data_IF_632158427956
#
_entry.id   IF_632158427956
#
_cell.length_a   1.000
_cell.length_b   1.000
_cell.length_c   1.000
_cell.angle_alpha   90.00
_cell.angle_beta   90.00
_cell.angle_gamma   90.00
#
_symmetry.space_group_name_H-M   'P 1'
#
loop_
_entity.id
_entity.type
_entity.pdbx_description
1 polymer ?
#
# COMPACT_ATOMS: atom_id res chain seq x y z
N UNK A 1 -2.36 -19.21 20.53
CA UNK A 1 -2.62 -19.47 18.61
C UNK A 1 -2.76 -17.90 17.88
N UNK A 2 -3.14 -17.81 17.00
CA UNK A 2 -3.37 -16.48 15.80
C UNK A 2 -4.34 -16.56 15.16
N UNK A 3 -4.86 -15.44 14.90
CA UNK A 3 -6.18 -15.07 14.26
C UNK A 3 -5.43 -14.55 13.18
N UNK A 4 -6.04 -15.35 11.80
CA UNK A 4 -5.48 -14.97 10.34
C UNK A 4 -6.24 -13.98 9.59
N UNK A 5 -6.19 -12.63 8.84
CA UNK A 5 -7.40 -12.41 8.13
C UNK A 5 -6.42 -12.05 6.77
N UNK A 6 -6.41 -12.75 5.59
CA UNK A 6 -6.83 -12.76 4.43
C UNK A 6 -7.11 -11.48 3.65
N UNK A 7 -6.31 -10.54 2.95
CA UNK A 7 -7.03 -9.43 2.36
C UNK A 7 -6.34 -9.80 1.20
N UNK A 8 -6.50 -8.56 0.21
CA UNK A 8 -6.74 -8.53 -1.28
C UNK A 8 -6.25 -6.90 -1.51
N UNK A 9 -6.00 -6.49 -2.67
CA UNK A 9 -5.70 -4.98 -2.97
C UNK A 9 -5.05 -5.02 -4.78
N UNK A 10 -5.42 -3.76 -5.20
CA UNK A 10 -5.02 -3.99 -6.84
C UNK A 10 -3.35 -3.39 -6.39
N UNK A 11 -2.60 -4.47 -6.83
CA UNK A 11 -1.17 -4.30 -7.34
C UNK A 11 -0.86 -3.88 -8.74
N UNK A 12 -0.15 -2.82 -9.13
CA UNK A 12 0.47 -2.55 -10.49
C UNK A 12 2.21 -3.08 -10.69
N UNK A 13 2.02 -4.47 -11.32
CA UNK A 13 3.73 -4.64 -11.67
C UNK A 13 4.73 -4.09 -12.54
N UNK A 14 3.77 -2.60 -13.02
CA UNK A 14 4.54 -2.33 -14.06
C UNK A 14 4.49 -2.62 -15.57
N UNK A 15 3.83 -3.74 -16.04
CA UNK A 15 3.12 -4.43 -17.21
C UNK A 15 1.59 -4.61 -17.27
N UNK A 16 1.00 -5.00 -15.72
CA UNK A 16 -0.55 -5.14 -15.55
C UNK A 16 -0.83 -5.02 -14.29
N UNK A 17 -1.70 -4.70 -14.09
CA UNK A 17 -2.39 -4.96 -13.13
C UNK A 17 -2.68 -5.79 -12.36
N UNK A 18 -3.06 -6.30 -10.92
CA UNK A 18 -3.46 -7.91 -10.27
C UNK A 18 -3.78 -7.81 -9.46
N UNK A 19 -4.36 -8.86 -8.61
CA UNK A 19 -4.60 -8.98 -7.21
C UNK A 19 -3.49 -9.23 -6.48
N UNK A 20 -2.99 -8.18 -5.21
CA UNK A 20 -2.13 -8.60 -4.27
C UNK A 20 -2.67 -9.26 -2.87
N UNK A 21 -1.90 -10.43 -2.79
CA UNK A 21 -2.55 -11.37 -1.35
C UNK A 21 -1.23 -10.49 -0.11
N UNK A 22 -1.96 -10.11 0.71
CA UNK A 22 -1.35 -10.42 1.79
C UNK A 22 -2.06 -10.65 3.34
N UNK A 23 -1.35 -11.29 4.58
CA UNK A 23 -2.26 -11.84 5.44
C UNK A 23 -1.92 -10.86 6.67
N UNK A 24 -2.63 -10.65 7.30
CA UNK A 24 -2.05 -10.13 8.75
C UNK A 24 -2.73 -11.31 9.72
N UNK A 25 -1.95 -11.10 10.98
CA UNK A 25 -1.94 -12.03 11.87
C UNK A 25 -2.62 -11.11 13.23
N UNK A 26 -3.37 -11.81 14.09
CA UNK A 26 -4.23 -10.82 14.96
C UNK A 26 -3.70 -12.19 16.41
N UNK A 27 -2.86 -11.97 16.70
CA UNK A 27 -2.06 -12.96 18.20
C UNK A 27 -3.31 -12.79 19.14
N UNK A 28 -3.45 -14.22 19.48
CA UNK A 28 -4.30 -14.42 20.89
C UNK A 28 -4.34 -13.68 22.15
N UNK A 29 -5.38 -13.26 22.48
CA UNK A 29 -5.31 -12.18 23.41
C UNK A 29 -6.21 -12.75 24.60
N UNK A 30 -5.72 -12.42 26.12
CA UNK A 30 -6.74 -12.53 27.23
C UNK A 30 -7.93 -12.24 27.20
N UNK A 31 -8.99 -12.73 27.91
CA UNK A 31 -10.39 -11.85 27.79
C UNK A 31 -10.63 -10.93 26.66
N UNK A 32 -10.94 -9.83 27.07
CA UNK A 32 -11.57 -8.52 26.44
C UNK A 32 -10.16 -7.59 26.02
N UNK A 33 -10.05 -7.38 24.40
CA UNK A 33 -9.30 -6.52 24.47
C UNK A 33 -10.26 -5.41 23.31
N UNK A 34 -9.55 -3.91 23.73
CA UNK A 34 -10.26 -2.83 23.35
C UNK A 34 -10.00 -2.82 21.53
N UNK A 35 -10.73 -3.03 20.81
CA UNK A 35 -10.99 -3.01 19.15
C UNK A 35 -9.78 -2.02 18.61
N UNK A 36 -9.89 -0.73 19.37
CA UNK A 36 -8.62 0.12 19.00
C UNK A 36 -7.10 0.05 19.05
N UNK A 37 -6.85 -0.91 20.07
CA UNK A 37 -5.41 -1.60 20.25
C UNK A 37 -5.06 -2.93 19.52
N UNK A 38 -5.91 -3.27 18.64
CA UNK A 38 -5.41 -3.97 17.45
C UNK A 38 -5.01 -3.46 16.57
N UNK A 39 -4.03 -4.03 15.27
CA UNK A 39 -3.03 -3.70 14.54
C UNK A 39 -4.25 -3.76 13.61
N UNK A 40 -5.39 -4.10 13.32
CA UNK A 40 -6.50 -3.74 12.26
C UNK A 40 -7.68 -3.16 12.78
N UNK A 41 -8.35 -2.21 12.39
CA UNK A 41 -9.50 -1.44 12.75
C UNK A 41 -10.62 -1.11 11.61
N UNK A 42 -11.35 -2.03 11.61
CA UNK A 42 -12.54 -2.33 10.81
C UNK A 42 -13.35 -0.69 10.76
N UNK A 43 -13.49 -0.44 9.37
CA UNK A 43 -13.52 1.01 8.42
C UNK A 43 -14.73 1.56 9.09
N UNK A 44 -15.87 0.90 9.31
CA UNK A 44 -17.49 0.83 10.07
C UNK A 44 -17.65 1.82 11.43
N UNK A 45 -16.45 1.34 11.78
CA UNK A 45 -16.46 2.52 13.05
C UNK A 45 -15.39 4.11 13.22
N UNK A 46 -15.01 3.92 12.27
CA UNK A 46 -14.56 5.60 12.02
C UNK A 46 -15.61 6.51 12.24
N UNK A 47 -15.58 7.63 12.73
CA UNK A 47 -16.34 8.98 12.40
C UNK A 47 -17.04 9.04 10.71
N UNK A 48 -15.58 9.48 10.45
CA UNK A 48 -15.33 9.98 9.05
C UNK A 48 -15.35 8.89 8.12
N UNK A 49 -15.79 7.34 8.05
CA UNK A 49 -15.51 6.48 7.31
C UNK A 49 -16.24 6.97 5.50
N UNK A 50 -16.90 8.13 5.47
CA UNK A 50 -17.59 9.07 4.25
C UNK A 50 -16.25 9.41 3.69
N UNK A 51 -15.53 10.06 4.44
CA UNK A 51 -14.76 11.27 3.73
C UNK A 51 -13.14 9.94 3.28
N UNK A 52 -13.07 8.79 4.40
CA UNK A 52 -11.88 7.96 4.35
C UNK A 52 -12.07 7.27 2.85
N UNK A 53 -13.40 6.82 2.63
CA UNK A 53 -14.11 5.77 1.33
C UNK A 53 -13.61 6.56 0.07
N UNK A 54 -14.14 8.47 0.10
CA UNK A 54 -13.99 9.37 -0.81
C UNK A 54 -12.58 9.53 -1.28
N UNK A 55 -11.51 9.10 0.01
CA UNK A 55 -10.36 9.45 -0.58
C UNK A 55 -9.84 8.33 -0.94
N UNK A 56 -9.69 6.93 -0.65
CA UNK A 56 -9.69 6.21 -1.24
C UNK A 56 -10.10 5.67 -2.63
N UNK A 57 -11.30 6.12 -3.24
CA UNK A 57 -11.87 6.39 -4.37
C UNK A 57 -10.91 7.30 -5.29
N UNK A 58 -10.73 8.23 -4.67
CA UNK A 58 -9.55 9.65 -5.16
C UNK A 58 -8.38 8.49 -5.50
N UNK A 59 -7.77 7.67 -4.57
CA UNK A 59 -6.42 7.20 -4.60
C UNK A 59 -6.08 6.73 -6.18
N UNK A 60 -7.55 5.61 -5.64
CA UNK A 60 -7.75 4.14 -6.61
C UNK A 60 -7.25 5.35 -8.31
N UNK A 61 -8.39 6.02 -8.61
CA UNK A 61 -8.26 6.36 -9.78
C UNK A 61 -6.61 7.68 -9.94
N UNK A 62 -6.55 7.89 -9.52
CA UNK A 62 -4.53 8.69 -9.19
C UNK A 62 -4.21 7.27 -9.47
N UNK A 63 -4.24 6.36 -8.96
CA UNK A 63 -3.29 4.69 -8.84
C UNK A 63 -3.25 3.98 -10.19
N UNK A 64 -4.26 4.34 -10.97
CA UNK A 64 -4.64 3.84 -12.43
C UNK A 64 -4.25 4.90 -13.27
N UNK A 65 -4.10 6.21 -13.05
CA UNK A 65 -3.67 7.22 -13.80
C UNK A 65 -1.98 7.25 -14.07
N UNK A 66 -1.44 6.85 -12.66
CA UNK A 66 -0.06 7.05 -12.64
C UNK A 66 0.34 5.47 -13.74
N UNK A 67 -0.07 4.69 -14.05
CA UNK A 67 0.11 3.61 -15.17
C UNK A 67 1.44 4.29 -15.97
N UNK A 68 2.07 3.03 -16.61
CA UNK A 68 3.33 3.51 -17.62
C UNK A 68 4.48 4.83 -17.00
N UNK A 69 4.86 5.73 -17.71
CA UNK A 69 6.21 6.69 -17.20
C UNK A 69 5.05 8.44 -17.30
N UNK A 70 5.52 8.79 -16.02
CA UNK A 70 5.01 10.26 -15.85
C UNK A 70 6.12 10.61 -15.37
N UNK A 71 6.25 12.11 -15.60
CA UNK A 71 7.07 13.18 -15.44
C UNK A 71 6.23 14.41 -14.44
N UNK A 72 6.81 14.40 -13.02
CA UNK A 72 5.97 15.00 -11.94
C UNK A 72 6.87 16.05 -11.54
N UNK A 73 6.35 17.49 -10.90
CA UNK A 73 7.61 18.18 -9.97
C UNK A 73 6.53 17.57 -8.82
N UNK A 74 7.56 17.33 -7.69
CA UNK A 74 7.06 16.71 -6.35
C UNK A 74 7.42 17.38 -5.47
N UNK A 75 6.74 17.85 -4.06
CA UNK A 75 7.20 18.44 -2.40
C UNK A 75 6.87 17.62 -2.04
N UNK A 76 7.00 17.01 -1.19
CA UNK A 76 6.70 15.98 0.09
C UNK A 76 7.43 15.02 0.56
N UNK A 77 6.67 14.46 1.34
CA UNK A 77 7.49 12.91 1.87
C UNK A 77 7.72 11.91 0.23
N UNK A 78 8.69 11.08 0.62
CA UNK A 78 9.12 9.78 0.01
C UNK A 78 9.03 8.97 1.08
N UNK A 79 8.83 7.42 0.51
CA UNK A 79 9.26 6.34 1.15
C UNK A 79 9.82 5.12 0.56
N UNK A 80 10.68 4.67 1.28
CA UNK A 80 11.73 3.34 0.60
C UNK A 80 11.56 2.11 1.62
N UNK A 81 11.19 1.25 0.74
CA UNK A 81 11.37 0.27 2.45
C UNK A 81 12.32 -0.28 2.48
N UNK A 82 12.96 -0.54 3.28
CA UNK A 82 14.28 -0.95 4.04
C UNK A 82 13.54 -2.50 4.66
N UNK A 83 14.73 -3.22 5.40
CA UNK A 83 14.75 -4.45 6.30
C UNK A 83 14.03 -4.08 7.66
N UNK A 84 14.42 -2.77 7.63
CA UNK A 84 14.13 -1.74 9.26
C UNK A 84 13.36 -1.50 9.24
N UNK A 85 12.22 -1.65 8.05
CA UNK A 85 11.01 -0.82 8.07
C UNK A 85 10.80 0.30 6.87
N UNK A 86 10.30 1.32 6.83
CA UNK A 86 9.31 2.50 6.10
C UNK A 86 11.09 3.23 5.95
N UNK A 87 11.75 3.69 5.52
CA UNK A 87 12.48 4.59 5.55
C UNK A 87 11.87 6.14 4.61
N UNK A 88 11.66 7.13 5.39
CA UNK A 88 10.68 8.30 5.14
C UNK A 88 12.02 9.24 4.86
N UNK A 89 11.91 10.13 3.61
CA UNK A 89 12.39 10.78 3.19
C UNK A 89 12.06 12.37 2.37
N UNK A 90 12.28 13.50 2.37
CA UNK A 90 11.65 14.33 2.06
C UNK A 90 12.22 14.68 0.20
N UNK A 91 11.44 14.69 -0.50
CA UNK A 91 11.82 14.98 -2.09
C UNK A 91 10.88 16.36 -2.47
N UNK A 92 11.84 17.30 -2.68
CA UNK A 92 11.67 18.69 -3.65
C UNK A 92 12.51 18.61 -5.18
N UNK A 93 11.77 18.21 -6.03
CA UNK A 93 11.70 18.13 -7.17
C UNK A 93 11.55 17.87 -8.61
N UNK A 94 12.02 17.22 -9.56
CA UNK A 94 11.38 16.52 -10.44
C UNK A 94 11.68 15.23 -10.06
N UNK A 95 10.59 14.39 -10.64
CA UNK A 95 10.49 12.80 -10.16
C UNK A 95 10.03 12.36 -11.61
N UNK A 96 10.16 10.98 -11.73
CA UNK A 96 9.90 10.29 -12.70
C UNK A 96 9.14 8.95 -11.55
N UNK A 97 7.74 8.41 -11.99
CA UNK A 97 7.09 7.49 -12.01
C UNK A 97 6.55 6.63 -12.80
N UNK A 98 7.55 5.32 -12.66
CA UNK A 98 7.54 4.23 -13.19
C UNK A 98 7.91 2.89 -12.46
N UNK A 99 7.23 2.06 -12.86
CA UNK A 99 7.34 1.06 -11.81
C UNK A 99 7.99 -0.05 -12.63
N UNK A 100 8.45 0.24 -13.69
CA UNK A 100 9.55 -1.05 -14.68
C UNK A 100 11.14 -0.15 -14.00
N UNK A 101 10.96 0.81 -14.31
CA UNK A 101 12.87 1.59 -13.97
C UNK A 101 12.93 1.46 -12.53
N UNK A 102 11.84 1.94 -11.57
CA UNK A 102 12.35 1.41 -9.93
C UNK A 102 12.53 0.22 -10.45
N UNK A 103 11.71 -1.10 -10.66
CA UNK A 103 12.37 -2.30 -10.17
C UNK A 103 13.48 -2.78 -11.02
N UNK A 104 14.30 -2.04 -11.78
CA UNK A 104 15.50 -2.29 -12.64
C UNK A 104 16.86 -1.59 -11.56
N UNK A 105 16.51 -0.26 -10.97
CA UNK A 105 16.90 0.38 -10.07
C UNK A 105 16.97 -0.53 -8.87
N UNK A 106 16.53 -1.21 -8.27
CA UNK A 106 16.08 -1.68 -6.92
C UNK A 106 16.01 -3.41 -6.96
N UNK A 107 17.03 -4.32 -7.37
CA UNK A 107 16.65 -5.73 -7.79
C UNK A 107 16.03 -6.04 -6.56
N UNK A 108 16.73 -5.72 -5.54
CA UNK A 108 16.73 -6.47 -4.45
C UNK A 108 15.26 -6.01 -3.16
N UNK A 109 14.87 -4.75 -3.83
CA UNK A 109 13.63 -4.25 -3.24
C UNK A 109 12.50 -5.09 -2.82
N UNK A 110 12.29 -6.03 -1.54
CA UNK A 110 11.12 -6.79 -1.35
C UNK A 110 9.54 -5.96 -1.88
N UNK A 111 8.56 -6.83 -2.91
CA UNK A 111 7.52 -6.14 -3.18
C UNK A 111 6.67 -7.40 -3.16
N UNK A 112 5.37 -7.03 -2.69
CA UNK A 112 4.05 -8.14 -2.60
C UNK A 112 3.89 -8.95 -4.11
N UNK A 113 3.90 -10.01 -4.59
CA UNK A 113 3.81 -10.63 -5.91
C UNK A 113 2.21 -9.99 -6.04
N UNK A 114 2.12 -9.92 -7.50
CA UNK A 114 1.11 -9.57 -8.32
C UNK A 114 1.17 -10.37 -8.88
N UNK A 115 -0.28 -11.19 -8.68
CA UNK A 115 -1.12 -11.94 -9.06
C UNK A 115 -2.21 -11.60 -10.30
N UNK A 116 -1.88 -12.18 -11.14
CA UNK A 116 -2.45 -11.53 -12.83
C UNK A 116 -3.67 -12.27 -12.26
N UNK A 117 -4.79 -11.38 -12.43
CA UNK A 117 -6.18 -11.78 -12.51
C UNK A 117 -6.61 -10.91 -13.31
N UNK A 118 -6.93 -12.06 -14.45
CA UNK A 118 -7.22 -11.86 -15.78
C UNK A 118 -6.27 -11.28 -16.80
#
# INVERSE_FOLDING_TARGET
KCFELNYYYLGYNGKVFGKVATTFSISEFYLIRKIASLNIFPLIYYKTKAKIRQNFIYNRRKFIFLKGINYYKYKGFGYFRINKGPLKFLIRGRIIVNAIAFKNANPNYSKPQVNKTY
#
